data_IF_430489064562
#
_entry.id   IF_430489064562
#
_cell.length_a   1.000
_cell.length_b   1.000
_cell.length_c   1.000
_cell.angle_alpha   90.00
_cell.angle_beta   90.00
_cell.angle_gamma   90.00
#
_symmetry.space_group_name_H-M   'P 1'
#
loop_
_entity.id
_entity.type
_entity.pdbx_description
1 polymer ?
#
# COMPACT_ATOMS: atom_id res chain seq x y z
N UNK A 1 -16.10 1.65 9.21
CA UNK A 1 -15.04 1.52 8.26
C UNK A 1 -14.02 2.36 8.64
N UNK A 2 -12.75 1.57 8.11
CA UNK A 2 -11.38 2.64 8.85
C UNK A 2 -11.00 3.04 7.12
N UNK A 3 -11.39 4.79 7.34
CA UNK A 3 -11.35 5.47 6.12
C UNK A 3 -9.79 6.50 6.05
N UNK A 4 -8.88 5.14 6.95
CA UNK A 4 -7.40 5.55 6.62
C UNK A 4 -6.98 4.90 5.31
N UNK A 5 -6.06 6.14 4.56
CA UNK A 5 -5.15 5.29 3.20
C UNK A 5 -3.53 6.18 3.78
N UNK A 6 -2.88 5.47 2.84
CA UNK A 6 -1.60 5.48 2.66
C UNK A 6 -1.41 6.92 1.47
N UNK A 7 -0.50 7.60 1.08
CA UNK A 7 -0.87 8.47 0.44
C UNK A 7 0.53 9.02 0.08
N UNK A 8 1.34 8.68 -1.36
CA UNK A 8 2.47 9.19 -1.24
C UNK A 8 2.76 10.49 -2.38
N UNK A 9 3.48 11.08 -1.49
CA UNK A 9 3.15 12.65 -1.73
C UNK A 9 4.29 12.99 -3.36
N UNK A 10 3.96 13.19 -4.49
CA UNK A 10 4.77 13.38 -5.57
C UNK A 10 4.91 14.81 -5.75
N UNK A 11 4.02 16.02 -5.38
CA UNK A 11 4.44 17.28 -5.22
C UNK A 11 4.21 18.28 -4.25
N UNK A 12 5.03 18.50 -3.06
CA UNK A 12 4.25 19.47 -2.04
C UNK A 12 3.55 20.74 -2.47
N UNK A 13 2.74 20.97 -1.21
CA UNK A 13 2.42 22.28 -0.98
C UNK A 13 3.31 23.46 -1.57
N UNK A 14 2.80 24.46 -2.08
CA UNK A 14 3.79 25.60 -2.31
C UNK A 14 4.44 25.52 -3.27
N UNK A 15 4.95 24.40 -4.20
CA UNK A 15 5.70 23.89 -5.44
C UNK A 15 5.42 24.77 -6.45
N UNK A 16 5.71 25.27 -7.12
CA UNK A 16 6.13 25.34 -8.96
C UNK A 16 6.40 24.27 -10.02
N UNK A 17 7.07 23.06 -9.42
CA UNK A 17 7.33 22.42 -9.93
C UNK A 17 6.35 21.28 -9.94
N UNK A 18 6.08 20.30 -10.83
CA UNK A 18 5.45 19.13 -11.07
C UNK A 18 6.35 18.09 -10.76
N UNK A 19 6.61 17.09 -9.62
CA UNK A 19 7.06 15.60 -10.12
C UNK A 19 6.26 14.64 -10.03
N UNK A 20 6.96 13.59 -10.55
CA UNK A 20 5.92 12.01 -10.82
C UNK A 20 6.63 11.06 -10.21
N UNK A 21 6.28 10.51 -9.88
CA UNK A 21 7.07 8.68 -9.75
C UNK A 21 7.08 8.15 -10.76
N UNK A 22 8.42 8.17 -11.08
CA UNK A 22 9.02 7.11 -12.23
C UNK A 22 8.96 5.79 -11.64
N UNK A 23 8.29 4.75 -12.14
CA UNK A 23 8.60 3.55 -11.62
C UNK A 23 9.62 2.76 -12.09
N UNK A 24 10.42 3.09 -13.22
CA UNK A 24 12.00 2.41 -14.27
C UNK A 24 12.96 2.80 -13.32
N UNK A 25 12.87 3.58 -12.78
CA UNK A 25 13.91 4.62 -12.47
C UNK A 25 13.65 4.50 -10.49
N UNK A 26 12.29 3.84 -10.18
CA UNK A 26 12.51 4.01 -9.20
C UNK A 26 12.14 5.43 -8.07
N UNK A 27 11.83 6.64 -8.64
CA UNK A 27 12.61 8.02 -8.01
C UNK A 27 11.47 8.76 -8.55
N UNK A 28 11.37 9.59 -7.58
CA UNK A 28 10.93 11.16 -8.00
C UNK A 28 11.05 11.89 -9.14
N UNK A 29 10.54 12.04 -10.39
CA UNK A 29 11.42 12.81 -11.53
C UNK A 29 10.26 14.14 -11.52
N UNK A 30 11.21 15.15 -11.49
CA UNK A 30 10.73 16.04 -12.36
C UNK A 30 10.33 16.25 -13.17
N UNK A 31 8.86 16.61 -13.63
CA UNK A 31 7.90 16.28 -15.16
C UNK A 31 8.04 17.71 -15.42
N UNK A 32 7.51 18.75 -15.06
CA UNK A 32 7.32 20.22 -15.53
C UNK A 32 7.64 21.12 -14.47
N UNK A 33 8.31 22.56 -15.02
CA UNK A 33 7.99 23.60 -14.39
C UNK A 33 6.26 24.03 -14.33
N UNK A 34 5.43 24.81 -13.62
CA UNK A 34 4.17 25.33 -13.58
C UNK A 34 4.45 26.82 -14.33
N UNK A 35 3.71 27.47 -14.92
CA UNK A 35 3.53 28.58 -15.63
C UNK A 35 4.03 29.64 -13.60
N UNK A 36 4.41 30.89 -14.41
CA UNK A 36 4.55 31.64 -13.08
C UNK A 36 3.59 32.16 -12.59
N UNK A 37 2.98 31.99 -10.80
CA UNK A 37 2.02 32.45 -9.99
C UNK A 37 1.39 31.40 -9.94
N UNK A 38 1.48 29.92 -10.71
CA UNK A 38 0.76 28.77 -10.54
C UNK A 38 1.83 27.82 -9.36
N UNK A 39 1.17 27.60 -7.90
CA UNK A 39 1.52 26.12 -7.27
C UNK A 39 0.71 25.86 -6.86
N UNK A 40 0.93 24.66 -6.35
CA UNK A 40 0.35 23.70 -6.16
C UNK A 40 -0.27 24.38 -4.60
N UNK A 41 -1.49 24.32 -4.36
CA UNK A 41 -2.04 24.81 -2.83
C UNK A 41 -1.86 24.02 -1.97
N UNK A 42 -1.92 22.34 -2.23
CA UNK A 42 -1.99 21.82 -1.01
C UNK A 42 -0.66 20.52 -1.57
N UNK A 43 -0.32 19.77 -0.55
CA UNK A 43 0.41 18.24 -0.83
C UNK A 43 -0.68 17.51 -1.90
N UNK A 44 0.33 17.03 -3.18
CA UNK A 44 -0.29 16.20 -4.21
C UNK A 44 0.29 15.02 -4.71
N UNK A 45 -0.41 14.00 -4.57
CA UNK A 45 0.15 12.56 -4.71
C UNK A 45 -0.68 11.38 -5.17
N UNK A 46 -0.57 10.37 -4.98
CA UNK A 46 -1.13 9.12 -5.16
C UNK A 46 -1.18 8.38 -4.31
N UNK A 47 -2.48 7.29 -4.33
CA UNK A 47 -2.90 6.24 -3.68
C UNK A 47 -2.09 5.02 -4.08
N UNK A 48 -0.97 4.34 -3.43
CA UNK A 48 -0.13 3.21 -3.70
C UNK A 48 -1.38 1.75 -4.11
N UNK A 49 -0.65 0.66 -5.31
CA UNK A 49 -1.49 -0.01 -5.77
C UNK A 49 -3.09 0.76 -5.88
N UNK A 50 -3.21 1.51 -6.30
CA UNK A 50 -4.76 1.73 -7.78
C UNK A 50 -4.44 1.97 -9.06
N UNK A 51 -5.30 1.83 -10.05
CA UNK A 51 -5.59 2.27 -11.16
C UNK A 51 -6.51 3.11 -11.46
N UNK A 52 -6.45 4.81 -11.45
CA UNK A 52 -7.44 5.68 -11.41
C UNK A 52 -8.33 4.99 -13.39
N UNK A 53 -9.18 6.22 -13.54
CA UNK A 53 -10.00 5.70 -14.94
C UNK A 53 -8.95 6.29 -16.13
N UNK A 54 -7.76 6.89 -15.96
CA UNK A 54 -6.74 7.62 -16.95
C UNK A 54 -5.84 6.62 -17.16
N UNK A 55 -5.11 5.59 -15.75
CA UNK A 55 -4.33 4.38 -15.86
C UNK A 55 -3.08 4.69 -14.98
N UNK A 56 -2.63 5.88 -14.69
CA UNK A 56 -2.61 6.13 -13.26
C UNK A 56 -3.18 5.62 -12.14
N UNK A 57 -1.94 5.85 -11.35
CA UNK A 57 -2.68 5.60 -9.35
C UNK A 57 -3.64 6.77 -9.28
N UNK A 58 -4.62 6.73 -8.51
CA UNK A 58 -5.65 7.50 -7.90
C UNK A 58 -4.98 8.30 -7.21
N UNK A 59 -5.11 9.59 -7.73
CA UNK A 59 -4.61 11.42 -7.29
C UNK A 59 -5.36 11.54 -6.05
N UNK A 60 -4.39 11.85 -4.98
CA UNK A 60 -4.95 12.29 -3.94
C UNK A 60 -4.19 13.64 -3.59
N UNK A 61 -5.17 14.71 -2.73
CA UNK A 61 -4.63 16.18 -2.57
C UNK A 61 -5.19 16.03 -0.98
N UNK A 62 -3.87 16.06 -0.23
CA UNK A 62 -3.43 16.20 1.06
C UNK A 62 -3.93 17.26 1.91
N UNK A 63 -4.62 17.72 2.74
CA UNK A 63 -5.07 19.12 3.18
C UNK A 63 -3.93 19.32 4.43
N UNK A 64 -2.82 19.70 4.79
CA UNK A 64 -2.21 19.57 5.73
C UNK A 64 -1.75 21.58 6.47
N UNK A 65 -0.62 21.29 7.25
CA UNK A 65 -0.53 22.67 7.90
C UNK A 65 0.76 23.01 7.11
N UNK A 66 1.67 22.09 6.86
CA UNK A 66 2.75 22.42 6.58
C UNK A 66 3.24 21.61 5.13
N UNK A 67 3.78 22.07 3.95
CA UNK A 67 4.42 21.21 2.58
C UNK A 67 5.65 20.14 3.59
N UNK A 68 4.80 18.80 2.62
CA UNK A 68 6.06 17.63 2.85
C UNK A 68 7.06 17.46 1.89
N UNK A 69 7.39 16.86 1.32
CA UNK A 69 8.55 16.32 0.22
C UNK A 69 8.55 15.58 -0.59
N UNK A 70 8.50 14.97 -1.79
CA UNK A 70 8.82 14.17 -2.96
C UNK A 70 9.22 12.69 -2.23
N UNK A 71 7.90 12.01 -2.65
CA UNK A 71 8.05 10.70 -1.53
C UNK A 71 8.36 10.35 -0.83
N UNK A 72 7.22 11.39 0.12
CA UNK A 72 6.87 11.22 1.72
C UNK A 72 5.82 10.63 1.45
N UNK A 73 5.49 8.99 2.89
CA UNK A 73 4.42 8.46 3.03
C UNK A 73 3.71 9.04 3.86
N UNK A 74 2.74 9.24 3.58
CA UNK A 74 1.54 9.70 4.79
C UNK A 74 0.31 8.77 4.75
N UNK A 75 0.17 8.52 6.50
CA UNK A 75 -0.71 7.82 6.54
C UNK A 75 -2.52 9.36 6.68
N UNK A 76 -3.63 9.09 5.66
CA UNK A 76 -4.17 9.77 5.78
C UNK A 76 -5.68 9.34 5.97
N UNK A 77 -6.33 10.42 6.64
CA UNK A 77 -8.01 10.34 7.11
C UNK A 77 -9.04 10.43 5.40
N UNK A 78 -9.37 9.58 4.29
CA UNK A 78 -9.94 10.26 3.83
C UNK A 78 -11.25 11.51 4.29
N UNK A 79 -11.56 12.41 3.38
CA UNK A 79 -12.68 13.04 4.15
C UNK A 79 -13.71 13.15 2.92
N UNK A 80 -13.45 12.92 1.40
CA UNK A 80 -14.19 13.42 0.51
C UNK A 80 -12.93 12.78 -1.19
N UNK A 81 -14.03 13.50 -1.78
CA UNK A 81 -13.58 13.06 -3.53
C UNK A 81 -13.79 14.57 -4.31
N UNK A 82 -13.22 14.78 -4.91
CA UNK A 82 -13.61 15.42 -6.37
C UNK A 82 -13.36 14.94 -6.81
N UNK A 83 -15.03 14.51 -7.66
CA UNK A 83 -15.41 13.77 -8.86
C UNK A 83 -15.38 14.45 -10.27
N UNK A 84 -13.84 14.44 -11.17
CA UNK A 84 -14.42 15.16 -12.63
C UNK A 84 -13.80 14.55 -13.83
N UNK A 85 -14.23 15.08 -14.83
CA UNK A 85 -14.10 14.32 -16.16
C UNK A 85 -12.64 15.33 -16.81
N UNK A 86 -11.22 14.65 -17.16
CA UNK A 86 -10.37 15.76 -17.85
C UNK A 86 -10.19 15.47 -19.67
N UNK A 87 -10.85 15.95 -19.96
CA UNK A 87 -10.04 16.07 -21.62
C UNK A 87 -9.00 16.19 -22.04
N UNK A 88 -8.21 15.80 -22.80
CA UNK A 88 -6.88 15.45 -23.00
C UNK A 88 -6.71 16.49 -24.46
N UNK A 89 -5.57 16.89 -24.85
CA UNK A 89 -4.97 17.72 -26.31
C UNK A 89 -5.69 16.97 -27.40
N UNK A 90 -5.39 15.51 -27.63
CA UNK A 90 -6.01 14.98 -28.38
C UNK A 90 -7.81 14.74 -28.85
N UNK A 91 -8.57 15.30 -27.43
CA UNK A 91 -9.90 15.64 -27.53
C UNK A 91 -10.51 14.13 -26.34
N UNK A 92 -9.59 13.23 -26.33
CA UNK A 92 -9.77 11.96 -25.40
C UNK A 92 -10.36 12.52 -24.13
N UNK A 93 -11.69 12.38 -23.50
CA UNK A 93 -11.99 12.58 -22.31
C UNK A 93 -12.23 11.22 -21.07
N UNK A 94 -11.56 11.26 -20.03
CA UNK A 94 -11.61 9.95 -19.08
C UNK A 94 -11.95 10.75 -17.36
N UNK A 95 -11.90 9.92 -16.72
CA UNK A 95 -12.50 10.36 -15.49
C UNK A 95 -11.18 10.14 -14.87
N UNK A 96 -11.19 11.57 -14.14
CA UNK A 96 -10.17 11.94 -13.44
C UNK A 96 -10.63 12.23 -11.97
N UNK A 97 -11.00 11.67 -11.17
CA UNK A 97 -11.13 12.12 -9.61
C UNK A 97 -9.93 12.32 -8.71
N UNK A 98 -10.19 13.57 -7.75
CA UNK A 98 -9.16 13.84 -7.04
C UNK A 98 -9.68 13.56 -5.16
N UNK A 99 -8.84 12.59 -4.62
CA UNK A 99 -9.56 11.72 -3.10
C UNK A 99 -8.87 13.15 -2.44
N UNK A 100 -9.93 13.65 -1.60
CA UNK A 100 -9.30 14.52 0.02
C UNK A 100 -9.14 13.93 0.81
N UNK A 101 -7.30 14.05 2.01
CA UNK A 101 -7.52 13.30 2.88
C UNK A 101 -6.22 14.57 3.64
N UNK A 102 -6.61 14.04 4.80
CA UNK A 102 -5.95 14.71 6.05
C UNK A 102 -4.96 14.07 7.23
N UNK A 103 -3.92 14.33 7.13
CA UNK A 103 -2.63 13.37 7.17
C UNK A 103 -3.14 13.35 9.14
N UNK A 104 -3.47 11.74 9.35
CA UNK A 104 -3.87 11.62 10.42
C UNK A 104 -3.13 12.14 11.77
N UNK A 105 -2.07 12.62 11.37
CA UNK A 105 -0.90 13.92 12.88
C UNK A 105 -1.15 15.06 12.44
N UNK A 106 -2.01 15.40 11.46
CA UNK A 106 -2.56 16.67 11.41
C UNK A 106 -3.19 17.88 12.87
N UNK A 107 -2.60 18.56 13.33
CA UNK A 107 -3.24 19.10 14.56
C UNK A 107 -4.18 20.24 14.23
N UNK A 108 -3.90 21.07 13.04
CA UNK A 108 -4.97 22.24 12.61
C UNK A 108 -6.51 21.51 12.09
N UNK A 109 -6.14 20.13 11.49
CA UNK A 109 -7.19 19.85 10.87
C UNK A 109 -7.71 18.61 11.22
N UNK A 110 -7.33 18.54 12.65
CA UNK A 110 -7.56 16.92 13.46
C UNK A 110 -9.06 17.11 13.42
N UNK A 111 -10.22 17.71 13.59
CA UNK A 111 -10.87 18.01 13.63
C UNK A 111 -11.99 17.58 12.36
N UNK A 112 -11.97 17.52 11.30
CA UNK A 112 -12.50 18.04 9.93
C UNK A 112 -12.58 16.41 9.67
N UNK A 113 -13.56 15.85 9.66
CA UNK A 113 -14.08 14.63 8.72
C UNK A 113 -14.76 14.72 7.29
N UNK A 114 -15.53 15.95 7.62
CA UNK A 114 -16.35 15.70 6.06
C UNK A 114 -15.93 17.51 5.41
N UNK A 115 -16.24 17.75 4.36
CA UNK A 115 -16.14 18.43 3.69
C UNK A 115 -16.90 20.21 4.33
N UNK A 116 -17.61 19.56 5.09
CA UNK A 116 -18.51 21.04 5.84
C UNK A 116 -17.58 21.55 7.15
N UNK A 117 -16.57 20.71 7.24
CA UNK A 117 -15.77 21.17 8.61
C UNK A 117 -14.47 22.08 8.21
N UNK A 118 -14.31 21.79 6.51
CA UNK A 118 -12.99 22.77 6.02
C UNK A 118 -13.54 23.98 6.32
N UNK A 119 -12.44 24.73 6.65
CA UNK A 119 -12.59 26.62 5.88
C UNK A 119 -13.37 26.95 4.58
N UNK A 120 -14.45 28.08 5.05
CA UNK A 120 -15.10 28.49 3.71
C UNK A 120 -13.95 28.59 2.61
N UNK A 121 -14.40 28.14 1.37
CA UNK A 121 -13.66 28.59 -0.04
C UNK A 121 -12.61 27.50 -0.47
N UNK A 122 -12.27 26.73 0.63
CA UNK A 122 -11.02 25.67 0.41
C UNK A 122 -11.19 25.02 -0.44
N UNK A 123 -12.66 24.23 -0.91
CA UNK A 123 -13.14 23.59 -2.17
C UNK A 123 -13.25 24.25 -3.38
N UNK A 124 -12.98 25.39 -3.37
CA UNK A 124 -13.80 26.32 -4.46
C UNK A 124 -12.35 26.48 -4.69
N UNK A 125 -11.56 27.14 -4.33
CA UNK A 125 -9.89 27.52 -4.65
C UNK A 125 -9.05 25.94 -5.33
N UNK A 126 -9.61 24.91 -4.57
CA UNK A 126 -9.29 23.54 -5.45
C UNK A 126 -9.93 23.48 -6.55
N UNK A 127 -11.27 23.69 -6.85
CA UNK A 127 -11.50 23.51 -7.68
C UNK A 127 -11.03 24.29 -9.00
N UNK A 128 -10.81 25.71 -8.80
CA UNK A 128 -9.91 26.74 -9.33
C UNK A 128 -8.98 26.60 -9.90
N UNK A 129 -8.02 26.00 -8.86
CA UNK A 129 -6.90 25.29 -9.24
C UNK A 129 -6.88 24.37 -10.29
N UNK A 130 -7.54 23.78 -9.99
CA UNK A 130 -7.22 22.19 -10.90
C UNK A 130 -7.97 22.94 -12.39
N UNK A 131 -8.84 23.64 -12.67
CA UNK A 131 -9.57 23.99 -13.93
C UNK A 131 -8.11 25.19 -14.26
N UNK A 132 -7.67 25.84 -14.13
CA UNK A 132 -6.32 26.63 -14.50
C UNK A 132 -5.47 25.83 -14.14
N UNK A 133 -5.01 25.12 -13.47
CA UNK A 133 -4.04 24.01 -13.99
C UNK A 133 -3.78 23.09 -15.47
N UNK A 134 -5.01 22.62 -15.97
CA UNK A 134 -5.54 21.79 -16.74
C UNK A 134 -5.72 22.79 -18.06
N UNK A 135 -6.23 24.26 -17.46
CA UNK A 135 -6.53 24.64 -19.15
C UNK A 135 -5.38 25.59 -19.53
N UNK A 136 -4.44 25.27 -18.85
CA UNK A 136 -2.72 26.35 -19.30
C UNK A 136 -1.99 24.87 -19.65
N UNK A 137 -2.13 23.86 -19.23
CA UNK A 137 -1.58 22.65 -20.28
C UNK A 137 -2.17 22.37 -21.35
N UNK A 138 -3.03 22.96 -21.81
CA UNK A 138 -4.14 22.91 -23.12
C UNK A 138 -5.24 21.26 -23.15
N UNK A 139 -5.34 21.34 -21.55
CA UNK A 139 -6.45 20.43 -21.33
C UNK A 139 -7.55 20.71 -20.76
N UNK A 140 -8.84 20.00 -20.64
CA UNK A 140 -10.19 20.53 -19.46
C UNK A 140 -10.59 19.91 -18.52
N UNK A 141 -10.27 20.45 -17.51
CA UNK A 141 -10.57 20.12 -16.17
C UNK A 141 -12.24 19.92 -15.85
N UNK A 142 -13.08 19.27 -15.83
CA UNK A 142 -14.72 19.65 -15.66
C UNK A 142 -15.03 18.77 -14.42
N UNK A 143 -15.18 19.45 -13.52
CA UNK A 143 -15.75 19.06 -12.52
C UNK A 143 -17.11 18.77 -12.31
N UNK A 144 -17.54 17.22 -11.56
CA UNK A 144 -18.88 17.08 -11.77
C UNK A 144 -19.65 17.39 -10.24
N UNK A 145 -19.02 16.76 -9.38
CA UNK A 145 -19.69 17.07 -7.75
C UNK A 145 -18.79 16.42 -7.01
N UNK A 146 -18.93 16.74 -5.73
CA UNK A 146 -17.70 16.59 -4.65
C UNK A 146 -19.22 15.53 -3.50
N UNK A 147 -17.98 14.56 -3.30
CA UNK A 147 -18.56 13.13 -2.41
C UNK A 147 -18.00 12.59 -1.51
N UNK A 148 -19.17 12.59 -0.16
CA UNK A 148 -18.60 12.27 0.71
C UNK A 148 -17.55 11.10 1.19
N UNK A 149 -16.74 10.88 2.15
CA UNK A 149 -16.09 9.73 2.82
C UNK A 149 -15.88 8.49 2.30
N UNK A 150 -17.20 8.18 2.20
CA UNK A 150 -17.86 6.65 2.15
C UNK A 150 -17.79 6.26 0.84
N UNK A 151 -18.21 7.34 -0.15
CA UNK A 151 -18.19 7.16 -1.62
C UNK A 151 -16.89 7.17 -2.10
N UNK A 152 -15.71 8.34 -1.44
CA UNK A 152 -14.17 7.80 -1.95
C UNK A 152 -13.62 6.76 -1.87
N UNK A 153 -14.27 6.33 -0.51
CA UNK A 153 -13.58 4.67 -0.15
C UNK A 153 -14.05 3.65 -1.29
N UNK A 154 -15.67 4.22 -1.48
CA UNK A 154 -15.95 2.99 -2.92
C UNK A 154 -15.07 3.31 -4.04
N UNK A 155 -14.69 4.16 -4.37
CA UNK A 155 -14.08 4.78 -5.64
C UNK A 155 -12.42 3.87 -5.59
N UNK A 156 -11.96 4.88 -4.28
CA UNK A 156 -10.12 3.38 -4.05
C UNK A 156 -10.69 1.86 -3.90
N UNK A 157 -11.34 1.67 -3.35
CA UNK A 157 -11.29 0.24 -3.35
C UNK A 157 -11.79 -0.51 -4.57
N UNK A 158 -12.46 0.31 -5.58
CA UNK A 158 -12.11 -0.27 -7.09
C UNK A 158 -11.97 0.08 -8.01
N UNK A 159 -10.59 0.99 -7.38
CA UNK A 159 -9.75 1.16 -8.42
C UNK A 159 -8.49 0.40 -7.96
N UNK A 160 -8.45 -0.62 -6.26
CA UNK A 160 -7.72 -1.16 -5.78
C UNK A 160 -7.25 -1.98 -6.39
N UNK A 161 -5.94 -2.29 -7.31
CA UNK A 161 -5.39 -3.57 -8.08
C UNK A 161 -4.95 -4.65 -7.34
N UNK A 162 -5.49 -5.65 -6.96
CA UNK A 162 -4.88 -7.01 -6.20
C UNK A 162 -3.52 -7.36 -6.91
N UNK A 163 -2.78 -6.77 -6.30
CA UNK A 163 -1.37 -7.09 -6.67
C UNK A 163 -0.80 -8.55 -7.01
N UNK A 164 -0.69 -9.12 -8.08
CA UNK A 164 -0.03 -10.77 -8.00
C UNK A 164 0.24 -11.53 -7.01
N UNK A 165 -0.31 -12.06 -6.67
CA UNK A 165 0.83 -13.26 -5.93
C UNK A 165 1.62 -13.60 -6.33
N UNK A 166 3.08 -13.45 -6.29
CA UNK A 166 4.39 -13.68 -7.48
C UNK A 166 5.68 -14.23 -6.42
N UNK A 167 5.08 -14.39 -4.96
CA UNK A 167 6.43 -14.47 -4.06
C UNK A 167 5.52 -15.60 -3.16
N UNK A 168 6.53 -16.87 -3.44
CA UNK A 168 6.27 -17.99 -2.63
C UNK A 168 6.84 -18.04 -1.06
N UNK A 169 6.47 -17.93 -0.37
CA UNK A 169 6.80 -18.25 0.93
C UNK A 169 7.12 -19.49 1.78
N UNK A 170 8.02 -20.44 1.93
CA UNK A 170 8.16 -21.71 2.64
C UNK A 170 8.56 -21.83 3.84
N UNK A 171 7.94 -22.36 4.97
CA UNK A 171 8.57 -22.04 6.38
C UNK A 171 8.07 -23.65 6.36
N UNK A 172 9.57 -24.05 7.41
CA UNK A 172 9.85 -25.46 7.90
C UNK A 172 9.87 -25.21 8.90
N UNK A 173 9.20 -26.32 9.55
CA UNK A 173 8.43 -26.40 11.06
C UNK A 173 8.90 -27.68 11.55
N UNK A 174 9.89 -27.84 12.74
CA UNK A 174 10.12 -28.96 12.76
C UNK A 174 8.78 -29.81 13.82
N UNK A 175 8.73 -31.09 13.71
CA UNK A 175 7.50 -31.94 14.22
C UNK A 175 7.93 -32.31 15.58
N UNK A 176 8.78 -32.63 15.98
CA UNK A 176 9.32 -33.08 17.42
C UNK A 176 11.25 -31.82 17.86
N UNK A 177 10.62 -31.61 19.03
CA UNK A 177 11.86 -31.05 20.00
C UNK A 177 13.19 -31.72 19.79
N UNK A 178 14.25 -31.42 20.71
CA UNK A 178 15.40 -31.86 20.48
C UNK A 178 15.42 -33.06 20.94
N UNK A 179 14.06 -33.37 22.22
CA UNK A 179 14.54 -34.74 22.86
C UNK A 179 13.79 -35.99 22.13
N UNK A 180 13.13 -35.58 21.00
CA UNK A 180 12.53 -36.53 19.81
C UNK A 180 10.81 -36.35 20.61
N UNK A 181 10.29 -35.31 21.02
CA UNK A 181 8.93 -35.57 22.01
C UNK A 181 7.98 -34.61 20.75
N UNK A 182 6.90 -35.13 20.35
CA UNK A 182 6.16 -34.29 19.43
C UNK A 182 5.64 -32.73 19.84
N UNK A 183 5.63 -32.31 19.05
CA UNK A 183 5.36 -30.68 19.55
C UNK A 183 3.76 -30.47 19.61
N UNK A 184 2.88 -29.61 20.76
CA UNK A 184 1.16 -29.99 20.59
C UNK A 184 0.97 -29.13 19.27
N UNK A 185 -0.29 -30.24 18.78
CA UNK A 185 -0.80 -29.88 17.37
C UNK A 185 -1.46 -28.11 17.91
N UNK A 186 -1.53 -27.60 19.15
CA UNK A 186 -2.22 -26.50 19.40
C UNK A 186 -0.85 -25.47 18.76
N UNK A 187 0.33 -25.78 18.62
CA UNK A 187 1.53 -24.99 18.03
C UNK A 187 1.23 -24.37 16.81
N UNK A 188 0.57 -25.87 15.76
CA UNK A 188 0.46 -25.88 14.26
C UNK A 188 -0.98 -25.57 13.98
N UNK A 189 -1.87 -25.42 14.48
CA UNK A 189 -3.04 -24.65 14.40
C UNK A 189 -3.44 -23.36 14.37
N UNK A 190 -2.83 -22.67 14.99
CA UNK A 190 -2.34 -21.49 15.89
C UNK A 190 -1.83 -21.01 14.52
N UNK A 191 -0.57 -21.08 14.00
CA UNK A 191 0.45 -21.00 12.94
C UNK A 191 -0.30 -21.11 11.70
N UNK A 192 -1.27 -22.21 11.39
CA UNK A 192 -2.51 -22.11 10.24
C UNK A 192 -3.65 -21.24 9.86
N UNK A 193 -3.87 -20.91 11.06
CA UNK A 193 -5.16 -19.74 11.42
C UNK A 193 -4.83 -18.49 11.05
N UNK A 194 -2.92 -18.57 11.48
CA UNK A 194 -2.12 -16.91 11.38
C UNK A 194 -2.24 -16.99 9.98
N UNK A 195 -1.63 -17.72 9.23
CA UNK A 195 -1.22 -17.81 7.86
C UNK A 195 -2.29 -17.70 6.83
N UNK A 196 -3.52 -18.77 7.27
CA UNK A 196 -4.83 -18.54 6.70
C UNK A 196 -5.60 -16.98 6.65
N UNK A 197 -5.80 -16.79 7.75
CA UNK A 197 -6.18 -15.37 7.98
C UNK A 197 -5.37 -13.95 7.02
N UNK A 198 -4.35 -14.26 7.47
CA UNK A 198 -3.51 -13.53 6.85
C UNK A 198 -3.40 -13.10 4.79
N UNK A 199 -3.05 -14.19 4.63
CA UNK A 199 -2.79 -14.48 3.07
C UNK A 199 -4.15 -15.35 2.53
N UNK A 200 -5.21 -15.60 2.99
CA UNK A 200 -6.45 -16.21 2.32
C UNK A 200 -6.18 -18.05 1.65
N UNK A 201 -4.73 -18.20 1.78
CA UNK A 201 -4.45 -19.79 1.64
C UNK A 201 -2.99 -20.12 1.96
N UNK A 202 -3.28 -21.46 1.84
CA UNK A 202 -1.86 -22.16 2.72
C UNK A 202 -1.90 -23.49 2.32
N UNK A 203 -0.98 -24.26 1.65
CA UNK A 203 -0.65 -25.31 1.15
C UNK A 203 -0.02 -26.04 2.28
N UNK A 204 0.05 -27.10 2.59
CA UNK A 204 0.78 -27.96 3.45
C UNK A 204 1.10 -29.58 3.18
N UNK A 205 2.53 -29.52 3.24
CA UNK A 205 3.53 -30.83 3.39
C UNK A 205 3.20 -31.48 4.42
N UNK A 206 2.02 -32.31 4.96
CA UNK A 206 2.24 -32.97 6.19
C UNK A 206 2.09 -34.38 6.22
N UNK A 207 1.97 -35.26 4.81
CA UNK A 207 2.00 -36.51 4.47
C UNK A 207 3.22 -37.36 4.64
N UNK A 208 4.05 -36.69 4.01
CA UNK A 208 5.80 -37.02 4.02
C UNK A 208 6.42 -36.42 4.87
N UNK A 209 6.83 -36.25 5.85
CA UNK A 209 7.88 -35.07 6.39
C UNK A 209 9.23 -35.10 5.80
N UNK A 210 8.80 -33.57 5.46
CA UNK A 210 10.38 -33.86 4.49
C UNK A 210 11.58 -34.19 6.16
N UNK A 211 12.29 -34.60 5.04
CA UNK A 211 13.73 -35.24 6.50
C UNK A 211 14.85 -33.89 6.30
N UNK A 212 14.92 -33.03 7.28
CA UNK A 212 16.45 -31.73 6.80
C UNK A 212 17.59 -32.68 7.44
N UNK A 213 18.40 -32.55 6.96
CA UNK A 213 19.81 -32.84 7.41
C UNK A 213 20.71 -31.61 7.53
N UNK A 214 21.09 -31.39 8.95
CA UNK A 214 22.40 -30.07 9.48
C UNK A 214 23.31 -31.12 10.17
N UNK A 215 24.50 -29.81 9.68
CA UNK A 215 25.65 -30.68 10.69
C UNK A 215 25.34 -29.31 11.84
N UNK A 216 25.60 -30.14 13.23
CA UNK A 216 25.95 -29.72 14.55
C UNK A 216 26.85 -30.23 14.93
N UNK A 217 27.72 -29.54 15.22
CA UNK A 217 29.17 -30.21 15.88
C UNK A 217 29.81 -31.09 15.27
N UNK A 218 29.68 -31.18 13.91
CA UNK A 218 30.44 -32.42 13.22
C UNK A 218 29.90 -33.59 13.03
N UNK A 219 28.19 -33.65 13.64
CA UNK A 219 27.30 -35.14 13.51
C UNK A 219 25.71 -34.51 12.62
N UNK A 220 25.67 -35.17 12.00
CA UNK A 220 24.20 -35.20 10.76
C UNK A 220 22.89 -35.35 11.98
N UNK A 221 22.26 -34.39 12.25
CA UNK A 221 21.17 -34.45 13.28
C UNK A 221 20.00 -34.45 11.69
N UNK A 222 19.06 -35.25 11.76
CA UNK A 222 17.89 -35.17 11.34
C UNK A 222 16.56 -35.10 11.78
N UNK A 223 16.19 -33.99 11.15
CA UNK A 223 14.43 -33.46 11.55
C UNK A 223 13.57 -34.00 11.25
N UNK A 224 12.35 -34.19 11.25
CA UNK A 224 10.76 -34.43 10.60
C UNK A 224 10.06 -32.71 10.57
N UNK A 225 10.58 -32.37 9.23
CA UNK A 225 9.84 -30.75 9.26
C UNK A 225 8.17 -31.21 8.37
N UNK A 226 7.42 -30.22 8.73
CA UNK A 226 6.47 -29.73 7.86
C UNK A 226 6.75 -28.55 7.15
N UNK A 227 6.40 -28.75 6.07
CA UNK A 227 6.33 -27.21 5.05
C UNK A 227 4.51 -26.81 4.64
N UNK A 228 4.91 -25.55 5.33
CA UNK A 228 4.25 -24.67 4.90
C UNK A 228 4.20 -23.20 4.07
N UNK A 229 3.30 -23.63 3.27
CA UNK A 229 3.18 -21.99 1.80
C UNK A 229 2.26 -21.50 1.71
N UNK A 230 2.77 -19.90 1.45
CA UNK A 230 1.60 -19.45 1.02
C UNK A 230 2.11 -18.61 0.01
N UNK A 231 1.26 -17.96 -0.82
CA UNK A 231 1.31 -16.85 -2.30
C UNK A 231 1.10 -15.72 -1.56
N UNK A 232 2.09 -14.75 -1.54
CA UNK A 232 2.24 -13.13 -1.44
C UNK A 232 2.80 -12.38 -2.12
N UNK A 233 1.94 -10.92 -2.01
CA UNK A 233 2.23 -10.21 -3.37
C UNK A 233 3.73 -9.18 -2.89
N UNK A 234 4.87 -10.28 -2.36
CA UNK A 234 5.89 -9.50 -2.14
C UNK A 234 6.67 -10.19 -0.80
N UNK A 235 7.78 -10.43 -0.55
CA UNK A 235 8.45 -10.71 0.19
C UNK A 235 8.29 -10.56 1.89
N UNK A 236 7.67 -8.88 2.38
CA UNK A 236 7.27 -8.69 3.29
C UNK A 236 8.52 -8.98 4.71
N UNK A 237 9.42 -8.50 4.71
CA UNK A 237 10.51 -9.34 5.33
C UNK A 237 10.43 -8.84 6.88
N UNK A 238 9.61 -7.71 7.34
CA UNK A 238 9.46 -7.16 8.52
C UNK A 238 8.60 -7.95 9.28
N UNK A 239 7.75 -8.53 8.39
CA UNK A 239 6.34 -9.66 9.01
C UNK A 239 6.84 -10.44 9.56
N UNK A 240 7.78 -11.43 8.33
CA UNK A 240 8.69 -12.37 8.29
C UNK A 240 9.31 -12.62 9.32
N UNK A 241 10.55 -11.83 9.04
CA UNK A 241 11.32 -11.20 10.62
C UNK A 241 10.48 -11.70 12.14
N UNK A 242 9.38 -10.61 12.47
CA UNK A 242 8.79 -10.82 13.67
C UNK A 242 8.09 -12.25 13.61
N UNK A 243 7.27 -13.15 12.63
CA UNK A 243 6.83 -14.37 12.73
C UNK A 243 7.91 -15.31 13.41
N UNK A 244 9.60 -15.59 12.42
CA UNK A 244 10.37 -16.09 12.68
C UNK A 244 10.58 -15.96 14.27
N UNK A 245 11.35 -14.89 14.71
CA UNK A 245 11.40 -14.66 16.47
C UNK A 245 10.12 -15.42 17.02
N UNK A 246 9.18 -15.32 16.67
CA UNK A 246 7.98 -15.96 17.35
C UNK A 246 7.95 -17.55 17.60
N UNK A 247 7.94 -18.02 16.10
CA UNK A 247 7.95 -19.21 15.91
C UNK A 247 9.10 -19.97 16.34
N UNK A 248 10.66 -19.59 16.66
CA UNK A 248 11.92 -19.73 16.94
C UNK A 248 11.03 -19.97 18.64
N UNK A 249 11.14 -19.12 19.51
CA UNK A 249 10.13 -19.14 20.83
C UNK A 249 9.27 -20.43 21.20
N UNK A 250 8.21 -20.94 20.19
CA UNK A 250 7.10 -21.56 20.27
C UNK A 250 7.49 -23.15 20.25
N UNK A 251 8.51 -23.07 19.44
CA UNK A 251 8.86 -24.85 18.91
C UNK A 251 9.96 -24.69 19.64
N UNK A 252 10.68 -24.48 20.19
CA UNK A 252 12.06 -24.23 21.25
C UNK A 252 13.08 -24.36 20.04
N UNK A 253 13.03 -23.90 18.80
CA UNK A 253 14.06 -24.18 18.19
C UNK A 253 15.29 -22.89 17.78
N UNK A 254 16.89 -23.12 18.28
CA UNK A 254 17.66 -21.93 17.62
C UNK A 254 17.22 -20.89 16.26
N UNK A 255 17.15 -22.00 15.29
CA UNK A 255 16.61 -21.06 14.01
C UNK A 255 15.14 -22.10 13.32
N UNK A 256 14.01 -21.18 12.66
CA UNK A 256 13.77 -21.86 11.93
C UNK A 256 13.53 -21.01 10.33
N UNK A 257 13.60 -22.00 9.97
CA UNK A 257 13.80 -21.70 8.56
C UNK A 257 12.95 -21.22 7.54
N UNK A 258 12.87 -19.90 6.84
CA UNK A 258 11.77 -19.42 5.93
C UNK A 258 12.58 -18.63 4.60
N UNK A 259 11.82 -19.22 3.90
CA UNK A 259 12.37 -18.91 2.23
C UNK A 259 11.83 -17.92 1.35
N UNK A 260 11.79 -17.79 0.84
CA UNK A 260 10.79 -16.47 -0.06
C UNK A 260 11.54 -16.58 -1.63
N UNK A 261 10.71 -16.98 -2.41
CA UNK A 261 11.43 -16.77 -3.80
C UNK A 261 10.37 -16.47 -5.02
N UNK A 262 10.65 -15.67 -6.19
CA UNK A 262 9.68 -14.96 -7.20
C UNK A 262 8.84 -16.48 -7.77
N UNK A 263 8.04 -16.34 -8.00
CA UNK A 263 7.18 -17.12 -8.91
C UNK A 263 6.62 -17.00 -9.88
N UNK A 264 6.38 -17.38 -10.94
CA UNK A 264 5.23 -16.94 -12.47
C UNK A 264 4.41 -17.71 -12.27
N UNK A 265 2.48 -17.50 -11.74
CA UNK A 265 1.81 -18.13 -11.95
C UNK A 265 1.51 -18.58 -13.89
N UNK A 266 1.38 -19.43 -14.38
CA UNK A 266 1.20 -19.68 -15.68
C UNK A 266 -0.35 -19.90 -16.09
#
# INVERSE_FOLDING_TARGET
LDNNITVIIETPKGSGQKFDYDPELDRMKLNKVLPAGLIFPFDFGYIPGTIGGDGDPVDALVISELATFPGCALDCRVIGALKARQRERDGATMRNDRIIAIPVVSVQYAAVNTFNDLPPGILEQLTRFFINYNEQAGKKFSPLKNVPAREAISLINTATVKQPKDTLIQLFIPTRDASGKPFPESHFSRLRTELKDRFGGLTIYARTPAKGLWKDQGNTVEDELVIYEVMTAGAEPAYWSRLKTKLEKRFAQQEILILAGKVQQL
#
